data_IF_881418572709
#
_entry.id   IF_881418572709
#
_cell.length_a   1.000
_cell.length_b   1.000
_cell.length_c   1.000
_cell.angle_alpha   90.00
_cell.angle_beta   90.00
_cell.angle_gamma   90.00
#
_symmetry.space_group_name_H-M   'P 1'
#
loop_
_entity.id
_entity.type
_entity.pdbx_description
1 polymer ?
#
# COMPACT_ATOMS: atom_id res chain seq x y z
N UNK A 1 16.57 47.38 -18.82
CA UNK A 1 15.63 47.40 -19.62
C UNK A 1 14.99 45.54 -19.18
N UNK A 2 13.79 45.96 -18.65
CA UNK A 2 12.67 45.11 -17.71
C UNK A 2 11.83 44.34 -19.22
N UNK A 3 11.85 42.98 -19.23
CA UNK A 3 11.32 42.58 -19.99
C UNK A 3 10.10 41.76 -19.11
N UNK A 4 8.83 42.31 -19.09
CA UNK A 4 7.34 41.50 -19.12
C UNK A 4 6.99 40.42 -19.75
N UNK A 5 6.64 39.42 -18.84
CA UNK A 5 6.54 38.08 -19.47
C UNK A 5 5.34 38.56 -19.07
N UNK A 6 3.94 37.70 -20.21
CA UNK A 6 2.45 37.89 -20.00
C UNK A 6 2.21 36.62 -19.23
N UNK A 7 1.34 36.47 -18.23
CA UNK A 7 0.99 35.14 -17.49
C UNK A 7 -0.28 34.62 -18.45
N UNK A 8 -0.62 33.17 -18.94
CA UNK A 8 -1.77 32.91 -19.37
C UNK A 8 -3.19 32.77 -18.63
N UNK A 9 -3.92 33.39 -19.21
CA UNK A 9 -5.40 33.13 -18.80
C UNK A 9 -5.59 31.85 -18.40
N UNK A 10 -5.80 31.64 -17.35
CA UNK A 10 -6.47 30.29 -17.08
C UNK A 10 -8.02 30.26 -17.04
N UNK A 11 -8.62 29.42 -18.13
CA UNK A 11 -9.88 29.50 -18.12
C UNK A 11 -10.55 28.16 -16.90
N UNK A 12 -10.92 28.82 -15.94
CA UNK A 12 -11.81 27.80 -15.26
C UNK A 12 -13.20 27.74 -15.67
N UNK A 13 -13.06 26.52 -16.36
CA UNK A 13 -14.07 25.76 -16.70
C UNK A 13 -15.23 25.21 -15.63
N UNK A 14 -16.11 25.79 -15.32
CA UNK A 14 -17.31 25.29 -14.28
C UNK A 14 -18.56 24.52 -15.18
N UNK A 15 -18.16 23.49 -15.03
CA UNK A 15 -19.28 22.61 -15.16
C UNK A 15 -19.89 21.07 -14.01
N UNK A 16 -21.12 21.66 -13.71
CA UNK A 16 -22.27 21.11 -13.09
C UNK A 16 -22.01 19.75 -12.62
N UNK A 17 -22.79 19.45 -11.63
CA UNK A 17 -22.48 18.22 -10.59
C UNK A 17 -23.85 17.68 -11.24
N UNK A 18 -24.26 17.01 -11.77
CA UNK A 18 -25.77 15.81 -12.00
C UNK A 18 -25.53 14.63 -11.35
N UNK A 19 -26.59 14.60 -9.89
CA UNK A 19 -27.33 13.85 -9.00
C UNK A 19 -28.43 12.94 -9.58
N UNK A 20 -27.59 11.89 -10.04
CA UNK A 20 -28.45 10.19 -9.79
C UNK A 20 -28.73 10.06 -8.52
N UNK A 21 -29.57 10.24 -8.22
CA UNK A 21 -29.90 9.26 -7.45
C UNK A 21 -30.93 7.59 -7.89
N UNK A 22 -30.55 6.74 -7.72
CA UNK A 22 -30.71 5.25 -8.07
C UNK A 22 -31.38 4.57 -6.55
N UNK A 23 -32.32 4.55 -6.83
CA UNK A 23 -32.99 4.33 -5.17
C UNK A 23 -33.98 2.71 -5.75
N UNK A 24 -33.49 1.84 -5.20
CA UNK A 24 -33.80 0.11 -5.84
C UNK A 24 -33.01 -1.27 -4.18
N UNK A 25 -33.47 -1.82 -3.81
CA UNK A 25 -34.89 -2.73 -4.35
C UNK A 25 -35.24 -2.83 -2.62
N UNK A 26 -36.60 -3.03 -2.65
CA UNK A 26 -37.89 -4.44 -2.19
C UNK A 26 -37.56 -5.70 -1.61
N UNK A 27 -38.42 -5.31 -0.71
CA UNK A 27 -39.48 -6.67 -0.14
C UNK A 27 -38.05 -7.76 0.44
N UNK A 28 -38.10 -8.13 1.13
CA UNK A 28 -39.27 -9.36 2.38
C UNK A 28 -38.73 -10.37 3.13
N UNK A 29 -39.96 -10.30 4.24
CA UNK A 29 -39.59 -10.64 5.45
C UNK A 29 -39.51 -12.31 5.25
N UNK A 30 -38.92 -13.00 6.84
CA UNK A 30 -38.93 -14.49 6.51
C UNK A 30 -38.75 -14.70 8.18
N UNK A 31 -39.26 -14.67 8.87
CA UNK A 31 -39.50 -15.15 10.69
C UNK A 31 -39.25 -16.80 10.84
N UNK A 32 -38.06 -17.12 11.43
CA UNK A 32 -37.70 -18.17 11.94
C UNK A 32 -36.98 -18.47 13.43
N UNK A 33 -38.21 -18.97 14.23
CA UNK A 33 -37.63 -19.04 15.65
C UNK A 33 -37.58 -20.58 15.81
N UNK A 34 -36.81 -20.97 16.53
CA UNK A 34 -35.93 -22.19 16.83
C UNK A 34 -35.67 -22.17 18.24
N UNK A 35 -36.40 -22.48 18.93
CA UNK A 35 -36.26 -22.57 20.61
C UNK A 35 -35.46 -24.01 20.75
N UNK A 36 -34.26 -24.37 21.57
CA UNK A 36 -33.78 -25.42 22.77
C UNK A 36 -32.52 -24.21 23.06
N UNK A 37 -32.82 -24.59 24.29
CA UNK A 37 -32.44 -24.94 25.81
C UNK A 37 -31.44 -25.84 26.06
N UNK A 38 -30.37 -25.66 26.65
CA UNK A 38 -29.16 -26.04 27.47
C UNK A 38 -29.13 -27.24 27.71
N UNK A 39 -27.95 -28.24 27.93
CA UNK A 39 -27.35 -28.12 29.24
C UNK A 39 -26.21 -28.07 29.21
N UNK A 40 -25.20 -27.26 30.49
CA UNK A 40 -24.40 -27.88 31.38
C UNK A 40 -23.44 -28.52 31.25
N UNK A 41 -22.00 -28.84 31.14
CA UNK A 41 -21.16 -29.47 31.94
C UNK A 41 -20.51 -30.80 31.36
N UNK A 42 -19.54 -31.55 31.63
CA UNK A 42 -18.34 -31.79 32.22
C UNK A 42 -16.86 -31.51 31.82
N UNK A 43 -16.21 -31.19 33.54
CA UNK A 43 -15.22 -31.69 33.59
C UNK A 43 -14.62 -33.13 33.46
N UNK A 44 -13.30 -32.91 33.29
CA UNK A 44 -12.32 -34.41 33.48
C UNK A 44 -10.67 -33.59 33.40
N UNK A 45 -10.62 -33.81 34.82
CA UNK A 45 -8.98 -33.48 34.66
C UNK A 45 -8.26 -34.90 34.58
N UNK A 46 -7.03 -35.42 33.84
CA UNK A 46 -6.37 -36.16 33.85
C UNK A 46 -4.71 -36.27 34.04
N UNK A 47 -4.56 -35.85 35.02
CA UNK A 47 -2.93 -36.50 35.42
C UNK A 47 -1.66 -36.11 34.45
N UNK A 48 -0.91 -35.23 34.49
CA UNK A 48 0.70 -35.68 35.10
C UNK A 48 1.29 -37.03 33.81
N UNK A 49 1.85 -36.70 32.82
CA UNK A 49 3.34 -37.24 32.89
C UNK A 49 4.18 -36.85 31.82
N UNK A 50 5.21 -36.32 32.02
CA UNK A 50 5.88 -36.88 31.05
C UNK A 50 6.54 -35.77 29.28
N UNK A 51 7.82 -35.11 30.15
CA UNK A 51 9.10 -34.91 28.94
C UNK A 51 8.82 -33.36 27.90
N UNK A 52 9.34 -32.54 28.73
CA UNK A 52 10.22 -31.48 28.06
C UNK A 52 10.30 -31.73 26.89
N UNK A 53 10.05 -30.45 25.90
CA UNK A 53 10.73 -30.03 24.88
C UNK A 53 12.46 -29.34 25.33
N UNK A 54 13.33 -30.47 24.51
CA UNK A 54 14.39 -29.04 24.74
C UNK A 54 14.41 -28.03 23.86
N UNK A 55 14.70 -26.97 24.93
CA UNK A 55 14.50 -25.23 24.91
C UNK A 55 15.54 -25.23 23.06
N UNK A 56 14.12 -25.55 22.00
CA UNK A 56 14.76 -24.89 20.79
C UNK A 56 15.09 -23.56 21.34
N UNK A 57 16.56 -23.13 20.68
CA UNK A 57 15.90 -21.56 20.80
C UNK A 57 15.72 -21.45 18.85
N UNK A 58 14.58 -20.71 19.34
CA UNK A 58 13.45 -19.81 18.31
C UNK A 58 14.84 -19.12 18.22
N UNK A 59 15.86 -19.67 17.11
CA UNK A 59 16.41 -18.57 16.34
C UNK A 59 15.17 -17.33 15.32
N UNK A 60 15.15 -16.73 15.86
CA UNK A 60 14.14 -15.56 14.85
C UNK A 60 14.96 -15.73 14.04
N UNK A 61 14.55 -16.26 13.14
CA UNK A 61 15.47 -16.00 11.31
C UNK A 61 15.50 -14.33 11.32
N UNK A 62 16.88 -13.50 11.57
CA UNK A 62 17.01 -12.42 11.20
C UNK A 62 16.41 -12.25 9.83
N UNK A 63 14.95 -11.82 9.86
CA UNK A 63 14.61 -11.76 8.13
C UNK A 63 15.55 -11.02 7.46
N UNK A 64 16.38 -11.05 6.13
CA UNK A 64 16.63 -10.05 5.92
C UNK A 64 15.72 -9.61 5.12
N UNK A 65 15.65 -7.83 5.82
CA UNK A 65 14.88 -6.70 5.48
C UNK A 65 15.33 -6.19 4.07
N UNK A 66 15.00 -6.32 3.35
CA UNK A 66 15.08 -5.97 1.94
C UNK A 66 14.78 -4.09 2.11
N UNK A 67 15.91 -3.42 2.49
CA UNK A 67 15.18 -1.70 2.77
C UNK A 67 15.46 -1.60 1.39
N UNK A 68 15.29 0.24 0.98
CA UNK A 68 15.25 0.78 0.36
C UNK A 68 15.35 2.70 0.78
N UNK A 69 15.86 3.41 0.04
CA UNK A 69 16.15 5.00 0.43
C UNK A 69 15.33 5.35 -1.04
N UNK A 70 14.24 6.15 -0.49
CA UNK A 70 13.50 6.58 -1.67
C UNK A 70 14.18 8.22 -1.57
N UNK A 71 14.51 8.96 -2.33
CA UNK A 71 15.25 10.31 -2.36
C UNK A 71 14.28 10.99 -3.02
N UNK A 72 13.64 12.30 -2.76
CA UNK A 72 12.74 13.39 -3.36
C UNK A 72 12.89 15.02 -2.95
N UNK A 73 13.62 15.59 -4.00
CA UNK A 73 14.47 16.70 -3.75
C UNK A 73 15.70 16.45 -2.58
N UNK A 74 15.12 17.08 -1.19
CA UNK A 74 16.36 17.69 0.16
C UNK A 74 15.41 15.98 1.04
N UNK A 75 14.58 16.04 0.84
CA UNK A 75 14.06 14.66 1.57
C UNK A 75 14.33 13.26 1.11
N UNK A 76 14.67 12.45 2.43
CA UNK A 76 15.09 11.18 2.29
C UNK A 76 14.01 10.35 3.37
N UNK A 77 13.37 9.16 2.30
CA UNK A 77 12.27 8.11 3.08
C UNK A 77 12.81 7.33 3.01
N UNK A 78 12.72 5.99 4.21
CA UNK A 78 13.36 4.73 3.93
C UNK A 78 12.00 3.99 4.04
N UNK A 79 12.04 2.72 3.21
CA UNK A 79 10.86 2.17 3.26
C UNK A 79 11.18 0.24 3.39
N UNK A 80 10.88 -0.49 3.69
CA UNK A 80 10.83 -1.78 4.04
C UNK A 80 10.02 -2.52 2.86
N UNK A 81 10.69 -3.16 2.16
CA UNK A 81 10.19 -4.49 1.15
C UNK A 81 9.81 -5.80 1.97
N UNK A 82 8.44 -6.43 1.82
CA UNK A 82 8.42 -7.79 1.81
C UNK A 82 9.36 -8.40 1.12
N UNK A 83 9.50 -10.07 1.27
CA UNK A 83 10.58 -10.80 0.68
C UNK A 83 9.38 -11.93 -0.75
N UNK A 84 9.31 -10.72 -1.46
CA UNK A 84 8.45 -10.95 -3.10
C UNK A 84 9.17 -11.21 -4.02
N UNK A 85 8.66 -12.00 -5.16
CA UNK A 85 8.75 -11.62 -6.36
C UNK A 85 9.23 -10.29 -7.17
N UNK A 86 7.89 -9.35 -6.76
CA UNK A 86 7.63 -7.83 -7.10
C UNK A 86 8.70 -7.62 -6.27
N UNK A 87 8.93 -7.20 -5.24
CA UNK A 87 9.98 -7.16 -4.46
C UNK A 87 11.53 -6.63 -4.76
N UNK A 88 12.00 -8.18 -5.20
CA UNK A 88 13.16 -8.77 -6.01
C UNK A 88 13.77 -8.26 -7.02
N UNK A 89 12.74 -7.84 -8.38
CA UNK A 89 12.40 -7.39 -9.50
C UNK A 89 12.46 -5.69 -9.09
N UNK A 90 12.13 -5.15 -8.13
CA UNK A 90 12.17 -3.80 -7.72
C UNK A 90 13.45 -3.63 -7.53
N UNK A 91 14.00 -4.50 -6.62
CA UNK A 91 15.15 -4.33 -6.45
C UNK A 91 16.66 -4.60 -7.57
N UNK A 92 16.55 -4.86 -8.42
CA UNK A 92 17.29 -5.61 -9.53
C UNK A 92 17.23 -4.24 -10.72
N UNK A 93 16.13 -3.24 -10.49
CA UNK A 93 15.83 -1.95 -11.43
C UNK A 93 17.04 -1.06 -10.31
N UNK A 94 17.25 -0.51 -9.28
CA UNK A 94 18.03 0.23 -8.52
C UNK A 94 19.60 0.46 -8.88
N UNK A 95 19.72 1.68 -9.14
CA UNK A 95 19.01 2.72 -8.70
C UNK A 95 18.43 2.89 -9.65
N UNK A 96 16.77 3.18 -9.56
CA UNK A 96 15.87 4.12 -10.37
C UNK A 96 15.68 5.33 -10.33
N UNK A 97 15.33 5.83 -11.41
CA UNK A 97 14.68 7.66 -10.89
C UNK A 97 13.25 7.50 -11.58
N UNK A 98 12.45 7.96 -10.75
CA UNK A 98 10.92 7.62 -11.22
C UNK A 98 10.05 9.29 -11.13
N UNK A 99 9.49 9.72 -12.34
CA UNK A 99 8.71 11.03 -12.10
C UNK A 99 7.53 10.24 -11.61
N UNK A 100 6.66 11.57 -10.97
CA UNK A 100 6.01 10.62 -9.82
C UNK A 100 4.71 11.86 -9.92
N UNK A 101 3.28 11.79 -10.03
CA UNK A 101 2.62 12.51 -9.65
C UNK A 101 1.99 12.30 -8.70
N UNK A 102 0.82 13.60 -8.56
CA UNK A 102 -0.27 13.06 -7.77
C UNK A 102 -1.46 12.79 -7.97
N UNK A 103 -1.97 11.32 -7.38
CA UNK A 103 -3.15 10.91 -8.02
C UNK A 103 -4.18 10.83 -6.84
N UNK A 104 -5.52 11.58 -6.97
CA UNK A 104 -6.57 11.56 -6.09
C UNK A 104 -6.17 12.42 -4.40
N UNK A 105 -5.31 12.93 -4.35
CA UNK A 105 -5.21 13.51 -3.37
C UNK A 105 -4.59 12.21 -2.30
N UNK A 106 -4.31 10.78 -2.49
CA UNK A 106 -4.18 9.39 -2.06
C UNK A 106 -2.58 9.11 -2.34
N UNK A 107 -2.06 9.02 -3.46
CA UNK A 107 -0.95 8.76 -3.99
C UNK A 107 -0.11 9.77 -4.90
N UNK A 108 1.44 9.26 -4.78
CA UNK A 108 2.18 9.89 -5.80
C UNK A 108 2.36 8.07 -6.47
N UNK A 109 2.70 8.39 -7.90
CA UNK A 109 2.61 7.10 -8.29
C UNK A 109 3.19 7.64 -10.10
N UNK A 110 4.44 6.93 -10.42
CA UNK A 110 5.05 7.02 -12.12
C UNK A 110 5.50 5.69 -12.09
N UNK A 111 6.01 5.98 -13.63
CA UNK A 111 6.64 4.31 -14.00
C UNK A 111 7.26 4.20 -13.94
N UNK A 112 7.52 2.65 -13.58
CA UNK A 112 8.92 1.77 -13.67
C UNK A 112 9.91 1.57 -15.00
N UNK A 113 10.76 1.17 -15.11
CA UNK A 113 11.20 0.73 -16.43
C UNK A 113 10.88 -0.54 -17.06
N UNK A 114 10.93 -0.97 -16.05
CA UNK A 114 10.24 -2.67 -16.76
C UNK A 114 9.08 -3.02 -15.67
N UNK A 115 8.24 -4.25 -16.07
CA UNK A 115 7.23 -4.29 -15.27
C UNK A 115 7.87 -5.44 -13.98
N UNK A 116 7.18 -5.75 -13.03
CA UNK A 116 7.51 -6.31 -12.09
C UNK A 116 6.61 -7.71 -12.05
N UNK A 117 7.19 -8.64 -11.27
CA UNK A 117 6.62 -9.87 -11.67
C UNK A 117 5.59 -10.05 -10.61
N UNK A 118 3.99 -10.84 -11.14
CA UNK A 118 2.83 -10.47 -10.39
C UNK A 118 3.00 -12.05 -9.31
N UNK A 119 3.84 -12.99 -9.68
CA UNK A 119 3.92 -13.90 -9.12
C UNK A 119 3.65 -14.19 -7.27
N UNK A 120 2.59 -14.86 -7.12
CA UNK A 120 2.47 -15.08 -5.86
C UNK A 120 1.28 -14.07 -5.45
N UNK A 121 1.02 -12.81 -6.17
CA UNK A 121 0.72 -11.52 -5.31
C UNK A 121 -0.99 -12.14 -5.76
N UNK A 122 -1.63 -11.52 -4.70
CA UNK A 122 -3.26 -10.97 -4.83
C UNK A 122 -3.60 -10.56 -6.75
N UNK A 123 -5.19 -10.72 -6.84
CA UNK A 123 -5.50 -10.24 -7.76
C UNK A 123 -5.81 -8.48 -7.73
N UNK A 124 -5.92 -8.12 -6.11
CA UNK A 124 -5.08 -6.33 -6.22
C UNK A 124 -5.30 -6.39 -4.30
N UNK A 125 -5.20 -5.08 -4.07
CA UNK A 125 -5.27 -5.12 -2.61
C UNK A 125 -5.91 -3.65 -1.55
N UNK A 126 -6.43 -3.54 -1.01
CA UNK A 126 -6.72 -2.58 -0.13
C UNK A 126 -5.74 -1.54 0.60
N UNK A 127 -4.65 -0.75 -0.19
CA UNK A 127 -3.72 0.35 0.54
C UNK A 127 -3.70 1.28 1.49
N UNK A 128 -3.19 0.98 2.65
CA UNK A 128 -3.31 2.39 3.77
C UNK A 128 -2.78 3.17 3.70
N UNK A 129 -2.64 4.26 4.42
CA UNK A 129 -1.45 5.40 4.15
C UNK A 129 0.05 4.55 4.66
N UNK A 130 1.15 4.83 4.12
CA UNK A 130 2.36 4.23 4.59
C UNK A 130 2.49 3.03 3.58
N UNK A 131 1.29 2.82 3.05
CA UNK A 131 1.17 1.35 2.12
C UNK A 131 2.99 1.74 0.90
N UNK A 132 3.78 0.92 0.61
CA UNK A 132 4.42 1.23 -1.04
C UNK A 132 3.97 0.28 -1.55
N UNK A 133 3.53 0.68 -2.87
CA UNK A 133 2.65 -0.32 -4.27
C UNK A 133 3.51 0.06 -5.15
N UNK A 134 2.59 -1.04 -5.70
CA UNK A 134 3.11 -1.33 -7.73
C UNK A 134 1.40 -1.29 -8.01
N UNK A 135 1.18 -0.54 -8.96
CA UNK A 135 -0.11 -0.69 -9.74
C UNK A 135 0.50 -1.25 -11.02
N UNK A 136 0.33 -2.54 -11.46
CA UNK A 136 0.40 -3.35 -12.69
C UNK A 136 0.11 -3.04 -13.95
N UNK A 137 -1.43 -2.41 -14.04
CA UNK A 137 -2.13 -2.06 -15.09
C UNK A 137 -1.37 -0.96 -15.49
N UNK A 138 -0.74 0.12 -14.79
CA UNK A 138 0.03 1.32 -14.80
C UNK A 138 1.69 1.30 -15.16
N UNK A 139 2.50 -0.18 -15.03
CA UNK A 139 3.78 -0.30 -14.52
C UNK A 139 4.18 1.04 -13.42
N UNK A 140 3.37 1.16 -12.49
CA UNK A 140 3.50 2.83 -11.54
C UNK A 140 3.89 2.14 -10.22
N UNK A 141 5.26 2.33 -9.81
CA UNK A 141 5.54 2.72 -8.21
C UNK A 141 4.36 3.07 -7.60
N UNK A 142 3.97 3.28 -6.69
CA UNK A 142 3.08 3.98 -5.53
C UNK A 142 3.49 4.43 -4.37
N UNK A 143 3.43 5.28 -3.99
CA UNK A 143 3.68 5.48 -2.78
C UNK A 143 2.00 6.55 -2.26
N UNK A 144 1.64 5.39 -1.31
CA UNK A 144 0.38 6.04 -0.52
C UNK A 144 0.60 6.55 0.82
N UNK A 145 -0.04 7.79 0.91
CA UNK A 145 0.03 8.51 1.88
C UNK A 145 -1.66 9.11 2.15
N UNK A 146 -2.67 8.89 1.33
CA UNK A 146 -3.83 8.70 1.71
C UNK A 146 -4.54 7.38 1.60
N UNK A 147 -6.17 6.83 2.26
CA UNK A 147 -6.74 6.11 1.81
C UNK A 147 -7.37 5.31 0.59
N UNK A 148 -7.02 4.17 -0.01
CA UNK A 148 -7.08 3.82 -0.86
C UNK A 148 -7.94 2.70 -0.84
N UNK A 149 -8.98 2.73 -1.57
CA UNK A 149 -10.40 1.17 -0.92
C UNK A 149 -9.44 0.31 -2.34
N UNK A 150 -9.86 -0.81 -2.20
CA UNK A 150 -9.53 -1.90 -2.75
C UNK A 150 -9.97 -1.69 -4.44
N UNK A 151 -8.23 -2.30 -4.94
CA UNK A 151 -8.39 -2.31 -6.64
C UNK A 151 -7.75 -2.91 -7.20
N UNK A 152 -8.37 -3.71 -7.99
CA UNK A 152 -7.31 -4.49 -9.30
C UNK A 152 -6.29 -4.40 -9.56
N UNK A 153 -5.56 -5.24 -9.68
CA UNK A 153 -4.03 -4.78 -10.11
C UNK A 153 -3.17 -4.00 -9.14
N UNK A 154 -3.35 -3.93 -7.56
CA UNK A 154 -2.58 -3.29 -6.52
C UNK A 154 -2.06 -4.34 -6.24
N UNK A 155 -0.28 -4.14 -6.20
CA UNK A 155 0.38 -5.43 -5.40
C UNK A 155 0.97 -4.11 -4.25
N UNK A 156 0.82 -5.20 -2.78
CA UNK A 156 1.67 -4.14 -1.83
C UNK A 156 2.94 -4.44 -1.92
N UNK A 157 4.18 -3.85 -2.33
CA UNK A 157 5.70 -4.40 -2.15
C UNK A 157 6.17 -4.11 -0.55
N UNK A 158 5.72 -3.20 -0.01
CA UNK A 158 6.22 -2.98 1.19
C UNK A 158 5.47 -2.45 2.46
N UNK A 159 5.85 -1.17 3.28
CA UNK A 159 5.90 -0.54 3.80
C UNK A 159 6.72 1.19 4.05
N UNK A 160 6.02 2.22 3.79
CA UNK A 160 7.41 3.26 4.08
C UNK A 160 7.48 3.61 5.84
N UNK A 161 8.17 3.75 5.93
CA UNK A 161 9.22 3.80 7.43
C UNK A 161 8.57 5.20 8.02
N UNK A 162 8.55 5.51 9.44
CA UNK A 162 8.02 5.90 10.25
C UNK A 162 6.55 7.27 9.76
N UNK A 163 7.43 8.43 9.86
CA UNK A 163 6.50 10.20 8.96
C UNK A 163 6.44 9.93 7.70
N UNK A 164 6.80 8.95 6.95
CA UNK A 164 7.38 9.15 5.54
C UNK A 164 5.84 9.82 4.48
N UNK A 165 4.52 8.77 5.34
CA UNK A 165 3.83 9.42 4.54
C UNK A 165 3.04 10.79 4.72
N UNK A 166 3.17 10.85 6.03
CA UNK A 166 3.11 12.20 6.14
C UNK A 166 3.65 13.39 5.49
N UNK A 167 4.81 12.90 5.39
CA UNK A 167 5.98 13.90 4.39
C UNK A 167 5.66 14.24 3.02
N UNK A 168 5.40 13.23 2.79
CA UNK A 168 4.73 12.67 1.67
C UNK A 168 3.70 13.79 1.14
N UNK A 169 2.08 13.94 1.93
CA UNK A 169 0.92 14.24 1.43
C UNK A 169 1.27 15.85 1.71
N UNK A 170 2.63 16.56 2.21
CA UNK A 170 2.95 17.73 2.38
C UNK A 170 3.69 18.43 0.86
N UNK A 171 3.89 17.78 0.12
CA UNK A 171 4.56 17.39 -0.95
C UNK A 171 3.47 17.98 -2.37
N UNK A 172 3.53 19.32 -2.97
CA UNK A 172 2.97 19.55 -3.76
C UNK A 172 3.00 19.25 -5.32
N UNK A 173 2.41 19.34 -5.85
CA UNK A 173 2.39 18.23 -7.56
C UNK A 173 3.60 17.53 -7.91
N UNK A 174 3.88 17.70 -8.87
CA UNK A 174 4.65 16.44 -9.47
C UNK A 174 6.34 16.35 -8.63
N UNK A 175 7.03 15.64 -8.90
CA UNK A 175 8.17 15.01 -7.85
C UNK A 175 8.91 14.02 -8.32
N UNK A 176 10.11 14.34 -8.88
CA UNK A 176 11.08 13.77 -8.93
C UNK A 176 11.46 12.64 -7.46
N UNK A 177 11.19 11.24 -7.89
CA UNK A 177 12.20 10.22 -6.64
C UNK A 177 13.23 9.67 -7.04
N UNK A 178 14.34 9.60 -6.80
CA UNK A 178 15.22 8.74 -6.70
C UNK A 178 14.86 7.30 -5.65
N UNK A 179 14.95 6.10 -6.44
CA UNK A 179 15.03 5.22 -5.18
C UNK A 179 16.53 4.02 -5.14
N UNK A 180 17.01 3.64 -4.32
CA UNK A 180 18.28 3.00 -4.15
C UNK A 180 18.07 1.50 -2.77
N UNK A 181 19.02 1.21 -3.32
CA UNK A 181 19.41 -0.31 -1.94
C UNK A 181 19.36 0.79 -0.44
N UNK A 182 18.82 0.23 0.42
CA UNK A 182 19.17 0.81 1.92
C UNK A 182 20.34 0.24 2.72
N UNK A 183 20.98 0.96 3.29
CA UNK A 183 21.98 0.56 3.60
C UNK A 183 21.44 0.13 5.50
N UNK A 184 22.55 -0.54 5.96
CA UNK A 184 22.12 -1.04 7.02
C UNK A 184 22.70 0.03 8.26
#
# INVERSE_FOLDING_TARGET
>A
MTMTVPRPLRVVALTAVLLVSSTGCASSDSSDEHLQTSPTSSTTSGTLDQRSPTAETTSTPEENLMRITISIGDEQLSATLTDSAAARDLLAQLPVTVEMVDHGGVEKTGPLPEPLSLEGQPEGADPSPGDLGYYAPGNDLVLYYGDQSYFAGIVILGRLDGDAAERISALDGPVTTVVREGQE
#
